data_IF_391579645636
#
_entry.id   IF_391579645636
#
_cell.length_a   1.000
_cell.length_b   1.000
_cell.length_c   1.000
_cell.angle_alpha   90.00
_cell.angle_beta   90.00
_cell.angle_gamma   90.00
#
_symmetry.space_group_name_H-M   'P 1'
#
loop_
_entity.id
_entity.type
_entity.pdbx_description
1 polymer ?
#
# COMPACT_ATOMS: atom_id res chain seq x y z
N UNK A 1 37.42 15.43 14.53
CA UNK A 1 37.52 13.94 14.08
C UNK A 1 38.80 13.78 12.87
N UNK A 2 39.62 12.53 13.37
CA UNK A 2 40.73 12.48 12.72
C UNK A 2 39.57 12.06 11.22
N UNK A 3 41.09 12.35 9.89
CA UNK A 3 40.42 11.96 8.76
C UNK A 3 40.23 10.38 9.13
N UNK A 4 40.76 9.41 9.69
CA UNK A 4 40.37 7.92 10.18
C UNK A 4 39.30 7.34 10.28
N UNK A 5 38.89 8.21 11.54
CA UNK A 5 37.55 8.57 12.34
C UNK A 5 36.39 8.64 11.40
N UNK A 6 36.42 9.72 10.22
CA UNK A 6 35.96 10.37 9.18
C UNK A 6 35.31 9.22 8.36
N UNK A 7 36.32 8.56 7.72
CA UNK A 7 36.22 6.94 6.87
C UNK A 7 35.53 6.33 7.39
N UNK A 8 35.75 5.84 8.83
CA UNK A 8 35.11 4.71 9.20
C UNK A 8 33.38 5.25 9.28
N UNK A 9 32.85 6.31 9.69
CA UNK A 9 31.71 6.60 9.89
C UNK A 9 31.21 6.57 8.44
N UNK A 10 31.99 7.34 7.26
CA UNK A 10 31.67 7.48 6.15
C UNK A 10 31.16 5.33 5.52
N UNK A 11 32.17 4.70 5.76
CA UNK A 11 31.90 3.75 5.62
C UNK A 11 31.11 2.79 6.02
N UNK A 12 30.63 2.81 7.39
CA UNK A 12 29.53 2.54 8.08
C UNK A 12 28.35 2.91 7.23
N UNK A 13 27.68 4.14 6.97
CA UNK A 13 26.95 4.34 6.52
C UNK A 13 26.51 4.49 4.96
N UNK A 14 27.38 3.85 4.36
CA UNK A 14 27.68 3.62 2.65
C UNK A 14 27.07 1.99 2.94
N UNK A 15 27.95 1.09 3.61
CA UNK A 15 27.74 -0.09 4.17
C UNK A 15 26.14 -0.45 4.50
N UNK A 16 25.51 0.35 5.59
CA UNK A 16 24.65 0.35 6.06
C UNK A 16 23.68 0.59 5.06
N UNK A 17 23.77 1.43 4.36
CA UNK A 17 22.59 1.57 3.06
C UNK A 17 23.22 0.62 1.54
N UNK A 18 23.83 0.19 1.69
CA UNK A 18 24.17 -0.83 0.75
C UNK A 18 23.44 -2.25 1.05
N UNK A 19 23.51 -2.85 2.29
CA UNK A 19 23.28 -3.60 3.03
C UNK A 19 21.18 -3.52 2.76
N UNK A 20 20.82 -2.49 3.28
CA UNK A 20 19.65 -2.05 3.21
C UNK A 20 18.88 -2.37 2.10
N UNK A 21 19.60 -2.04 0.55
CA UNK A 21 18.76 -2.13 -0.80
C UNK A 21 19.00 -3.54 -1.04
N UNK A 22 20.28 -4.31 -1.01
CA UNK A 22 20.92 -5.26 -1.54
C UNK A 22 20.11 -6.29 -0.78
N UNK A 23 20.06 -6.32 0.38
CA UNK A 23 19.38 -7.14 1.28
C UNK A 23 17.50 -7.14 1.35
N UNK A 24 17.08 -5.83 0.61
CA UNK A 24 15.83 -6.17 0.85
C UNK A 24 15.49 -6.80 -0.65
N UNK A 25 16.44 -6.73 -1.77
CA UNK A 25 15.92 -7.03 -2.79
C UNK A 25 15.73 -8.66 -2.95
N UNK A 26 16.33 -9.24 -2.03
CA UNK A 26 16.73 -10.73 -2.01
C UNK A 26 15.45 -11.31 -0.44
N UNK A 27 15.48 -10.52 0.32
CA UNK A 27 14.38 -10.58 1.20
C UNK A 27 12.42 -10.44 0.95
N UNK A 28 12.40 -9.34 0.61
CA UNK A 28 10.71 -9.10 0.08
C UNK A 28 10.55 -10.46 -0.90
N UNK A 29 11.11 -10.44 -2.44
CA UNK A 29 10.65 -11.71 -3.12
C UNK A 29 10.99 -12.70 -2.62
N UNK A 30 11.24 -13.22 -1.72
CA UNK A 30 11.41 -14.66 -0.81
C UNK A 30 9.93 -14.25 0.39
N UNK A 31 9.61 -13.28 1.24
CA UNK A 31 8.65 -13.63 1.77
C UNK A 31 7.40 -13.82 0.86
N UNK A 32 7.06 -12.90 0.22
CA UNK A 32 6.30 -13.23 -1.26
C UNK A 32 6.16 -14.69 -1.52
N UNK A 33 7.24 -15.48 -1.74
CA UNK A 33 7.48 -16.97 -2.31
C UNK A 33 7.20 -17.49 -1.23
N UNK A 34 7.43 -17.16 0.19
CA UNK A 34 6.69 -18.11 1.40
C UNK A 34 5.35 -17.91 1.94
N UNK A 35 4.90 -16.77 1.68
CA UNK A 35 3.32 -16.52 1.86
C UNK A 35 2.57 -17.39 0.85
N UNK A 36 3.20 -17.20 -0.94
CA UNK A 36 2.24 -18.06 -1.18
C UNK A 36 2.00 -19.41 -1.17
N UNK A 37 2.99 -20.44 -0.86
CA UNK A 37 3.43 -21.08 -0.61
C UNK A 37 2.18 -22.03 0.93
N UNK A 38 2.19 -20.94 1.41
CA UNK A 38 1.08 -20.95 2.83
C UNK A 38 -0.04 -21.44 2.36
N UNK A 39 -0.74 -20.32 1.42
CA UNK A 39 -1.84 -20.29 0.79
C UNK A 39 -2.57 -21.76 0.12
N UNK A 40 -1.37 -22.19 -0.64
CA UNK A 40 -1.13 -23.56 -1.28
C UNK A 40 -1.98 -24.37 -0.28
N UNK A 41 -0.81 -24.55 1.10
CA UNK A 41 -1.37 -25.68 1.93
C UNK A 41 -2.59 -25.33 2.60
N UNK A 42 -2.77 -24.40 2.92
CA UNK A 42 -4.14 -23.96 3.22
C UNK A 42 -5.74 -24.33 2.54
N UNK A 43 -5.46 -23.78 1.57
CA UNK A 43 -6.04 -23.69 0.18
C UNK A 43 -6.23 -25.50 0.06
N UNK A 44 -6.27 -26.48 0.22
CA UNK A 44 -6.12 -27.92 0.50
C UNK A 44 -7.63 -28.20 1.44
N UNK A 45 -8.80 -27.42 1.26
CA UNK A 45 -9.80 -27.73 1.86
C UNK A 45 -9.94 -29.70 1.87
N UNK A 46 -10.15 -30.53 2.89
CA UNK A 46 -10.73 -32.07 2.24
C UNK A 46 -12.27 -31.49 1.82
N UNK A 47 -12.23 -32.41 0.69
CA UNK A 47 -13.71 -32.78 -0.11
C UNK A 47 -14.75 -32.49 1.22
N UNK A 48 -15.30 -31.79 1.07
CA UNK A 48 -16.44 -31.27 1.78
C UNK A 48 -17.63 -32.60 1.89
N UNK A 49 -17.35 -33.08 3.19
CA UNK A 49 -18.30 -34.21 3.48
C UNK A 49 -19.46 -33.01 3.08
N UNK A 50 -20.54 -34.17 2.42
CA UNK A 50 -21.79 -33.36 1.93
C UNK A 50 -22.37 -33.07 3.44
N UNK A 51 -22.88 -31.95 3.52
CA UNK A 51 -23.76 -31.85 4.80
C UNK A 51 -25.11 -32.04 4.61
N UNK A 52 -25.69 -33.15 4.82
CA UNK A 52 -26.75 -33.82 4.45
C UNK A 52 -27.80 -32.91 4.63
N UNK A 53 -28.88 -33.29 4.05
CA UNK A 53 -29.84 -31.99 3.68
C UNK A 53 -30.38 -31.11 5.16
N UNK A 54 -29.79 -29.82 5.12
CA UNK A 54 -30.06 -28.91 6.34
C UNK A 54 -31.46 -29.04 7.05
N UNK A 55 -32.11 -29.47 7.75
CA UNK A 55 -33.42 -29.34 7.86
C UNK A 55 -33.85 -27.56 7.78
N UNK A 56 -35.33 -27.72 7.49
CA UNK A 56 -35.43 -26.21 7.42
C UNK A 56 -35.38 -25.35 8.82
N UNK A 57 -35.53 -24.29 8.82
CA UNK A 57 -35.31 -23.42 9.96
C UNK A 57 -37.10 -23.37 10.30
N UNK A 58 -36.73 -23.38 11.96
CA UNK A 58 -37.96 -23.62 12.62
C UNK A 58 -39.25 -22.27 12.13
N UNK A 59 -40.18 -22.39 11.89
CA UNK A 59 -40.69 -21.14 11.26
C UNK A 59 -40.94 -20.45 12.92
N UNK A 60 -40.29 -19.15 13.05
CA UNK A 60 -40.67 -18.16 13.79
C UNK A 60 -41.91 -17.44 13.30
N UNK A 61 -43.10 -17.41 13.74
CA UNK A 61 -44.10 -17.06 13.45
C UNK A 61 -44.17 -15.43 14.02
N UNK A 62 -43.05 -14.89 12.69
CA UNK A 62 -43.69 -12.90 12.53
C UNK A 62 -45.32 -12.44 13.33
N UNK A 63 -45.23 -12.11 14.49
CA UNK A 63 -46.20 -11.58 14.68
C UNK A 63 -46.68 -10.31 13.99
N UNK A 64 -48.04 -10.62 13.61
CA UNK A 64 -48.33 -9.33 12.60
C UNK A 64 -48.37 -8.11 13.73
N UNK A 65 -47.59 -7.13 13.33
CA UNK A 65 -47.16 -5.90 13.97
C UNK A 65 -49.16 -5.29 13.59
N UNK A 66 -50.08 -5.10 13.83
CA UNK A 66 -51.05 -4.26 13.37
C UNK A 66 -50.36 -2.71 12.58
N UNK A 67 -50.98 -2.54 11.83
CA UNK A 67 -50.63 -0.99 11.03
C UNK A 67 -51.62 -0.22 11.85
N UNK A 68 -50.99 0.43 12.68
CA UNK A 68 -50.95 1.38 13.62
C UNK A 68 -50.56 2.83 13.06
N UNK A 69 -51.38 2.77 11.84
CA UNK A 69 -51.21 4.69 11.27
C UNK A 69 -51.05 5.80 12.40
N UNK A 70 -49.54 6.05 12.92
CA UNK A 70 -49.50 7.37 13.46
C UNK A 70 -49.21 8.42 12.38
N UNK A 71 -50.02 9.09 12.42
CA UNK A 71 -49.81 11.08 11.76
C UNK A 71 -48.49 11.41 12.05
N UNK A 72 -48.17 11.17 10.96
CA UNK A 72 -46.08 12.46 10.83
C UNK A 72 -46.62 13.56 11.02
N UNK A 73 -45.66 14.19 12.77
CA UNK A 73 -45.78 15.62 12.74
C UNK A 73 -45.15 16.23 11.93
N UNK A 74 -45.23 17.27 10.97
CA UNK A 74 -44.41 18.00 10.33
C UNK A 74 -42.92 18.49 10.93
N UNK A 75 -42.25 17.86 10.68
CA UNK A 75 -40.57 18.31 10.88
C UNK A 75 -40.17 19.93 11.07
N UNK A 76 -40.30 20.83 11.69
CA UNK A 76 -39.59 22.18 11.10
C UNK A 76 -38.02 22.31 10.41
N UNK A 77 -38.18 23.00 9.72
CA UNK A 77 -36.55 23.51 9.14
C UNK A 77 -36.13 24.03 9.84
N UNK A 78 -34.58 23.94 9.61
CA UNK A 78 -33.48 24.12 10.76
C UNK A 78 -33.40 25.77 10.30
N UNK A 79 -32.69 26.42 11.07
CA UNK A 79 -32.55 27.94 11.27
C UNK A 79 -31.82 28.80 10.27
N UNK A 80 -31.86 28.98 9.25
CA UNK A 80 -31.49 30.01 8.47
C UNK A 80 -29.59 30.41 9.17
N UNK A 81 -28.84 29.84 9.52
CA UNK A 81 -27.59 30.50 9.90
C UNK A 81 -27.09 31.59 8.40
N UNK A 82 -26.73 33.20 8.66
CA UNK A 82 -26.41 33.97 7.75
C UNK A 82 -25.46 34.20 7.78
N UNK A 83 -24.25 33.51 6.81
CA UNK A 83 -23.42 33.78 6.54
C UNK A 83 -23.18 35.73 6.16
N UNK A 84 -22.10 36.19 6.72
CA UNK A 84 -21.67 37.55 6.06
C UNK A 84 -21.18 37.23 4.25
N UNK A 85 -21.55 38.23 3.69
CA UNK A 85 -21.20 38.26 2.20
C UNK A 85 -19.49 39.09 2.37
N UNK A 86 -18.54 38.43 1.95
CA UNK A 86 -17.40 38.52 1.47
C UNK A 86 -17.20 38.93 -0.11
N UNK A 87 -16.67 40.16 -0.47
CA UNK A 87 -16.85 40.71 -1.77
C UNK A 87 -15.99 39.74 -3.00
N UNK A 88 -16.89 39.86 -4.12
CA UNK A 88 -16.96 39.21 -5.31
C UNK A 88 -15.82 39.18 -5.43
N UNK A 89 -15.12 37.76 -5.71
CA UNK A 89 -14.00 37.50 -6.30
C UNK A 89 -14.66 37.64 -7.94
N UNK A 90 -13.18 37.15 -8.93
CA UNK A 90 -13.84 37.58 -10.62
C UNK A 90 -14.31 35.67 -11.20
N UNK A 91 -14.62 36.10 -12.21
CA UNK A 91 -15.57 34.80 -12.70
C UNK A 91 -14.56 33.93 -13.24
N UNK A 92 -14.48 32.83 -12.58
CA UNK A 92 -13.53 31.76 -13.66
C UNK A 92 -14.33 31.19 -14.50
N UNK A 93 -13.68 31.28 -15.92
CA UNK A 93 -14.26 30.84 -16.83
C UNK A 93 -13.90 29.24 -17.11
N UNK A 94 -15.05 28.86 -17.38
CA UNK A 94 -15.00 26.95 -17.50
C UNK A 94 -13.91 26.56 -18.35
N UNK A 95 -12.88 26.35 -17.50
CA UNK A 95 -12.07 25.87 -18.67
C UNK A 95 -12.19 24.23 -18.68
N UNK A 96 -12.81 23.69 -20.04
CA UNK A 96 -13.18 22.37 -20.31
C UNK A 96 -11.98 21.17 -19.67
N UNK A 97 -12.41 20.21 -18.95
CA UNK A 97 -11.97 19.42 -18.59
C UNK A 97 -10.40 18.77 -19.87
N UNK A 98 -9.07 18.27 -19.89
CA UNK A 98 -8.73 17.81 -20.86
C UNK A 98 -9.50 16.16 -20.89
N UNK A 99 -9.64 15.64 -22.21
CA UNK A 99 -9.88 14.57 -22.39
C UNK A 99 -8.84 13.17 -21.21
N UNK A 100 -10.22 12.27 -20.99
CA UNK A 100 -9.07 11.36 -20.05
C UNK A 100 -8.90 10.18 -20.93
N UNK A 101 -7.50 10.00 -21.35
CA UNK A 101 -7.01 8.84 -22.14
C UNK A 101 -7.92 7.42 -21.73
N UNK A 102 -8.39 6.66 -22.36
CA UNK A 102 -8.98 5.74 -22.05
C UNK A 102 -8.39 4.64 -21.46
N UNK A 103 -8.70 4.48 -20.38
CA UNK A 103 -7.26 3.62 -19.37
C UNK A 103 -7.41 2.39 -20.07
N UNK A 104 -6.09 1.97 -19.81
CA UNK A 104 -5.13 0.93 -20.03
C UNK A 104 -5.54 -0.40 -19.82
N UNK A 105 -5.68 -1.63 -20.29
CA UNK A 105 -6.39 -2.64 -19.96
C UNK A 105 -5.36 -3.36 -18.76
N UNK A 106 -5.70 -3.95 -18.15
CA UNK A 106 -6.22 -4.78 -17.15
C UNK A 106 -4.40 -5.89 -16.88
N UNK A 107 -3.56 -5.67 -15.79
CA UNK A 107 -2.36 -6.44 -16.13
C UNK A 107 -2.38 -7.69 -15.03
N UNK A 108 -3.77 -8.62 -14.82
CA UNK A 108 -3.77 -9.86 -14.70
C UNK A 108 -4.49 -10.83 -15.45
N UNK A 109 -4.29 -11.03 -16.64
CA UNK A 109 -4.97 -11.87 -17.67
C UNK A 109 -3.28 -12.25 -18.44
N UNK A 110 -3.01 -13.76 -17.97
CA UNK A 110 -2.28 -14.21 -18.80
C UNK A 110 -0.63 -14.13 -19.07
N UNK A 111 -0.12 -14.93 -18.04
CA UNK A 111 1.13 -15.24 -18.07
C UNK A 111 1.30 -16.38 -19.83
N UNK A 112 1.37 -16.39 -20.45
CA UNK A 112 1.55 -17.06 -21.50
C UNK A 112 2.69 -16.24 -22.36
N UNK A 113 4.21 -17.32 -22.64
CA UNK A 113 5.15 -16.70 -23.34
C UNK A 113 5.33 -16.65 -24.54
N UNK A 114 5.35 -15.11 -24.78
CA UNK A 114 5.53 -14.81 -26.49
C UNK A 114 5.73 -13.26 -26.36
N UNK A 115 6.83 -13.12 -26.63
CA UNK A 115 7.39 -11.69 -27.36
C UNK A 115 8.09 -10.83 -27.16
N UNK A 116 9.38 -11.22 -27.47
CA UNK A 116 10.18 -10.72 -26.69
C UNK A 116 10.63 -8.94 -27.18
N UNK A 117 9.38 -8.56 -28.31
CA UNK A 117 9.84 -7.69 -28.77
C UNK A 117 8.61 -6.95 -29.40
N UNK A 118 7.37 -6.77 -28.64
CA UNK A 118 6.50 -6.07 -28.99
C UNK A 118 6.10 -4.46 -27.77
N UNK A 119 5.61 -3.93 -28.32
CA UNK A 119 5.06 -2.30 -27.34
C UNK A 119 4.56 -2.60 -26.36
N UNK A 120 3.91 -3.56 -25.80
CA UNK A 120 3.46 -4.52 -24.98
C UNK A 120 4.56 -4.95 -23.58
N UNK A 121 5.68 -5.27 -24.24
CA UNK A 121 6.64 -5.86 -23.61
C UNK A 121 7.61 -4.62 -23.56
N UNK A 122 7.98 -3.41 -23.71
CA UNK A 122 8.61 -2.47 -23.23
C UNK A 122 7.65 -1.86 -22.25
N UNK A 123 6.67 -1.65 -22.49
CA UNK A 123 5.39 -1.02 -21.21
C UNK A 123 5.32 -2.20 -19.74
N UNK A 124 5.69 -3.10 -20.04
CA UNK A 124 5.81 -4.23 -18.48
C UNK A 124 7.06 -3.98 -18.24
N UNK A 125 7.70 -4.30 -18.73
CA UNK A 125 9.45 -3.78 -17.94
C UNK A 125 9.66 -2.46 -17.82
N UNK A 126 8.94 -1.39 -18.22
CA UNK A 126 9.02 -0.09 -17.47
C UNK A 126 8.33 -0.24 -16.08
N UNK A 127 7.17 -0.65 -16.33
CA UNK A 127 6.57 -1.09 -15.01
C UNK A 127 7.09 -1.70 -13.96
N UNK A 128 7.69 -2.83 -14.55
CA UNK A 128 8.53 -3.61 -13.41
C UNK A 128 9.88 -2.82 -12.98
N UNK A 129 10.29 -2.01 -13.82
CA UNK A 129 11.78 -0.71 -13.62
C UNK A 129 11.28 -0.28 -12.43
N UNK A 130 10.10 0.66 -12.55
CA UNK A 130 9.21 1.50 -11.95
C UNK A 130 8.93 0.87 -10.79
N UNK A 131 8.64 -0.15 -10.10
CA UNK A 131 8.34 -0.60 -8.99
C UNK A 131 9.61 -0.93 -8.48
N UNK A 132 10.77 -1.42 -8.81
CA UNK A 132 12.16 -1.71 -8.14
C UNK A 132 12.50 -0.22 -7.78
N UNK A 133 12.70 0.86 -8.48
CA UNK A 133 13.20 1.93 -8.37
C UNK A 133 12.75 2.36 -6.89
N UNK A 134 11.31 2.61 -7.12
CA UNK A 134 10.40 2.91 -5.97
C UNK A 134 10.86 2.37 -4.79
N UNK A 135 11.01 1.21 -4.49
CA UNK A 135 11.81 0.07 -3.51
C UNK A 135 12.78 0.66 -2.87
N UNK A 136 13.90 0.65 -4.28
CA UNK A 136 15.23 1.15 -3.79
C UNK A 136 15.43 2.96 -2.92
N UNK A 137 14.44 3.89 -3.43
CA UNK A 137 14.45 5.02 -2.81
C UNK A 137 13.45 5.05 -1.54
N UNK A 138 12.74 4.32 -1.26
CA UNK A 138 12.02 3.86 -0.36
C UNK A 138 13.03 3.75 1.04
N UNK A 139 14.08 2.52 0.76
CA UNK A 139 15.05 1.97 1.71
C UNK A 139 15.81 2.98 2.05
N UNK A 140 16.27 3.72 0.99
CA UNK A 140 17.36 4.48 1.16
C UNK A 140 16.73 5.87 2.56
N UNK A 141 15.73 6.12 1.55
CA UNK A 141 14.75 7.07 2.92
C UNK A 141 14.71 6.65 4.00
N UNK A 142 14.26 5.81 4.79
CA UNK A 142 14.19 4.70 5.78
C UNK A 142 15.69 4.76 6.43
N UNK A 143 16.00 3.95 5.75
CA UNK A 143 17.68 3.72 6.19
C UNK A 143 18.16 4.89 6.53
N UNK A 144 17.86 6.13 5.60
CA UNK A 144 18.95 7.43 6.16
C UNK A 144 18.00 8.31 7.19
N UNK A 145 16.97 8.27 6.76
CA UNK A 145 16.08 8.99 8.13
C UNK A 145 16.64 8.11 9.59
N UNK A 146 16.80 7.00 9.57
CA UNK A 146 17.43 6.77 10.75
C UNK A 146 18.63 6.93 11.11
N UNK A 147 19.77 6.71 10.15
CA UNK A 147 21.13 7.29 10.50
C UNK A 147 21.53 8.45 10.87
N UNK A 148 20.56 9.41 10.18
CA UNK A 148 20.29 11.13 10.25
C UNK A 148 20.05 11.14 12.11
N UNK A 149 19.38 10.07 12.45
CA UNK A 149 18.74 10.16 13.93
C UNK A 149 17.50 10.90 13.90
N UNK A 150 17.03 11.09 12.43
CA UNK A 150 15.70 11.31 12.64
C UNK A 150 14.05 10.59 12.01
N UNK A 151 13.97 9.44 13.30
CA UNK A 151 12.78 8.54 12.75
C UNK A 151 11.88 8.90 12.75
N UNK A 152 11.26 10.13 12.85
CA UNK A 152 9.95 11.02 12.18
C UNK A 152 9.64 11.13 10.44
N UNK A 153 10.80 10.83 9.97
CA UNK A 153 11.42 10.80 8.74
C UNK A 153 10.44 9.65 7.96
N UNK A 154 10.38 8.97 8.54
CA UNK A 154 10.05 7.28 8.62
C UNK A 154 8.77 7.55 7.99
N UNK A 155 7.64 7.92 8.94
CA UNK A 155 6.00 8.19 9.14
C UNK A 155 5.59 9.07 7.65
N UNK A 156 6.98 9.48 6.81
CA UNK A 156 6.66 10.41 5.63
C UNK A 156 6.57 9.28 4.83
N UNK A 157 7.61 8.81 4.49
CA UNK A 157 7.87 7.26 3.91
C UNK A 157 6.55 6.85 3.45
N UNK A 158 6.47 6.26 4.67
CA UNK A 158 5.06 5.36 5.13
C UNK A 158 3.75 6.22 4.42
N UNK A 159 3.55 7.77 4.69
CA UNK A 159 2.39 8.34 4.39
C UNK A 159 2.69 8.56 2.84
N UNK A 160 3.33 8.87 1.96
CA UNK A 160 4.02 8.68 0.42
C UNK A 160 3.37 7.74 -0.26
N UNK A 161 4.11 6.42 0.22
CA UNK A 161 3.69 5.36 0.08
C UNK A 161 2.51 4.81 -0.24
N UNK A 162 1.37 5.12 1.30
CA UNK A 162 0.35 4.43 0.84
C UNK A 162 -0.96 5.40 0.47
N UNK A 163 -0.67 6.84 0.20
CA UNK A 163 -1.24 7.48 -0.89
C UNK A 163 -1.46 7.40 -2.28
N UNK A 164 -0.35 6.96 -3.36
CA UNK A 164 -0.09 6.54 -4.77
C UNK A 164 -0.29 5.14 -4.68
N UNK A 165 -0.75 4.49 -3.79
CA UNK A 165 -1.31 3.27 -4.25
C UNK A 165 -2.78 2.87 -3.45
N UNK A 166 -3.63 3.41 -3.43
CA UNK A 166 -4.90 3.43 -2.58
C UNK A 166 -6.16 3.32 -3.48
N UNK A 167 -5.78 4.16 -4.49
CA UNK A 167 -7.21 4.01 -6.20
C UNK A 167 -6.89 2.15 -6.25
N UNK A 168 -5.82 1.36 -6.53
CA UNK A 168 -5.80 0.72 -7.29
C UNK A 168 -5.50 -0.60 -6.39
N UNK A 169 -5.34 -0.60 -5.07
CA UNK A 169 -5.92 -1.43 -4.00
C UNK A 169 -7.10 -1.96 -3.88
N UNK A 170 -8.03 -0.32 -3.73
CA UNK A 170 -9.21 -1.19 -3.03
C UNK A 170 -10.16 -1.61 -4.37
N UNK A 171 -9.76 -2.17 -5.76
CA UNK A 171 -10.79 -2.39 -6.44
C UNK A 171 -10.33 -4.47 -6.80
N UNK A 172 -8.56 -4.09 -5.73
CA UNK A 172 -8.52 -5.81 -6.04
C UNK A 172 -7.75 -6.34 -5.00
N UNK A 173 -8.33 -6.93 -4.37
CA UNK A 173 -7.84 -7.28 -2.67
C UNK A 173 -7.05 -8.25 -2.82
N UNK A 174 -6.70 -9.34 -3.03
CA UNK A 174 -5.74 -10.45 -3.96
C UNK A 174 -4.59 -9.46 -3.74
N UNK A 175 -4.69 -8.45 -4.61
CA UNK A 175 -3.44 -7.93 -4.79
C UNK A 175 -2.84 -7.09 -4.06
N UNK A 176 -3.51 -6.25 -3.28
CA UNK A 176 -3.91 -5.52 -2.14
C UNK A 176 -3.07 -6.11 -0.90
N UNK A 177 -3.49 -7.28 -1.14
CA UNK A 177 -2.72 -8.45 0.46
C UNK A 177 -1.19 -8.36 -0.23
N UNK A 178 -1.08 -8.85 -0.89
CA UNK A 178 0.30 -9.37 -1.61
C UNK A 178 1.25 -7.91 -1.56
N UNK A 179 0.47 -6.30 -2.39
CA UNK A 179 1.17 -5.55 -1.96
C UNK A 179 1.40 -5.18 -0.67
N UNK A 180 0.83 -5.26 0.40
CA UNK A 180 1.15 -4.55 1.69
C UNK A 180 1.98 -5.65 2.52
N UNK A 181 1.73 -7.21 2.30
CA UNK A 181 2.86 -7.89 2.49
C UNK A 181 3.92 -7.46 2.50
N UNK A 182 4.78 -7.13 0.84
CA UNK A 182 5.93 -6.82 0.35
C UNK A 182 6.35 -5.73 0.78
N UNK A 183 5.69 -4.90 0.89
CA UNK A 183 5.93 -3.02 1.60
C UNK A 183 6.41 -3.74 3.08
N UNK A 184 5.57 -4.17 3.54
CA UNK A 184 5.70 -4.34 5.26
C UNK A 184 7.09 -4.37 5.48
N UNK A 185 6.98 -6.13 4.67
CA UNK A 185 8.32 -6.69 4.98
C UNK A 185 9.78 -5.79 4.33
N UNK A 186 9.35 -5.53 3.79
CA UNK A 186 10.70 -4.18 2.97
C UNK A 186 10.98 -3.14 3.85
N UNK A 187 9.92 -2.56 4.72
CA UNK A 187 9.84 -1.26 5.96
C UNK A 187 10.70 -2.02 7.09
N UNK A 188 10.31 -3.59 7.63
CA UNK A 188 10.63 -4.15 8.05
C UNK A 188 12.50 -4.18 8.49
N UNK A 189 12.75 -4.65 7.33
CA UNK A 189 13.95 -4.64 6.56
C UNK A 189 14.64 -3.88 7.09
N UNK A 190 14.38 -2.59 5.95
CA UNK A 190 15.36 -1.40 5.64
C UNK A 190 15.07 -0.53 7.24
N UNK A 191 14.39 -0.26 8.08
CA UNK A 191 13.90 0.03 9.74
C UNK A 191 15.33 -1.39 10.56
N UNK A 192 15.26 -2.33 10.65
CA UNK A 192 16.27 -3.30 11.38
C UNK A 192 17.73 -2.75 10.38
N UNK A 193 17.80 -2.69 9.44
CA UNK A 193 19.21 -2.33 8.94
C UNK A 193 19.86 -0.97 9.24
N UNK A 194 18.88 0.19 9.06
CA UNK A 194 18.87 1.47 9.92
C UNK A 194 18.91 1.67 11.58
N UNK A 195 18.69 0.94 12.50
CA UNK A 195 18.86 1.04 13.57
C UNK A 195 20.04 0.29 13.79
N UNK A 196 20.51 -0.79 13.15
CA UNK A 196 21.45 -1.49 13.34
C UNK A 196 22.85 -0.76 12.88
N UNK A 197 22.74 0.05 11.65
CA UNK A 197 24.06 0.89 11.17
C UNK A 197 24.01 2.06 12.01
N UNK A 198 22.65 2.56 12.78
CA UNK A 198 22.58 3.65 13.75
C UNK A 198 23.16 3.50 15.19
N UNK A 199 22.86 2.18 15.73
CA UNK A 199 23.56 1.93 16.97
C UNK A 199 25.33 1.56 16.67
N UNK A 200 25.71 0.87 15.49
CA UNK A 200 27.25 1.27 15.31
C UNK A 200 27.93 2.64 15.35
N UNK A 201 27.69 3.32 13.99
CA UNK A 201 27.58 4.80 14.17
C UNK A 201 27.70 5.43 15.82
N UNK A 202 26.75 5.46 16.61
CA UNK A 202 26.99 5.80 18.34
C UNK A 202 27.64 4.80 18.77
N UNK A 203 28.54 3.85 18.19
CA UNK A 203 29.20 3.18 19.16
C UNK A 203 30.88 3.79 18.80
N UNK A 204 31.11 4.49 17.52
CA UNK A 204 32.42 5.04 17.01
C UNK A 204 32.32 6.73 17.02
N UNK A 205 31.33 6.96 17.82
CA UNK A 205 31.46 8.41 18.59
C UNK A 205 32.02 8.82 19.91
#
# INVERSE_FOLDING_TARGET
MSFASGMAVAGVVVATLLLSVLGGMLVTPWVLRAAARRSEIEGEVPPARDPGPVPPPPGHVVPAAGATTAPSAPVPPPPAVGVPAGPAGPPVSSLSAPAVPPAAPDPAAGASPSDPGGPLGDEAVQTLRGGTWIGILERLAITGCLLAGYPAGVAFVVAIKGLGRYPELRDHPVAAERFMIGTLASMIWAGATGILGAAILGLLR
#
